data_IF_432022403611
#
_entry.id   IF_432022403611
#
_cell.length_a   1.000
_cell.length_b   1.000
_cell.length_c   1.000
_cell.angle_alpha   90.00
_cell.angle_beta   90.00
_cell.angle_gamma   90.00
#
_symmetry.space_group_name_H-M   'P 1'
#
loop_
_entity.id
_entity.type
_entity.pdbx_description
1 polymer ?
#
# COMPACT_ATOMS: atom_id res chain seq x y z
N UNK A 1 2.72 -7.02 27.74
CA UNK A 1 1.60 -7.46 27.38
C UNK A 1 0.74 -5.98 26.68
N UNK A 2 1.77 -5.16 25.70
CA UNK A 2 1.39 -3.72 24.91
C UNK A 2 1.24 -3.36 23.99
N UNK A 3 2.27 -4.60 22.78
CA UNK A 3 2.95 -4.58 21.86
C UNK A 3 1.93 -4.42 20.94
N UNK A 4 0.97 -5.82 21.44
CA UNK A 4 -0.17 -6.81 20.02
C UNK A 4 -1.59 -5.55 20.05
N UNK A 5 -1.60 -4.89 21.06
CA UNK A 5 -2.57 -3.54 20.78
C UNK A 5 -2.21 -2.18 19.76
N UNK A 6 -1.38 -2.06 19.54
CA UNK A 6 -0.79 -1.11 18.99
C UNK A 6 -0.15 -1.72 17.54
N UNK A 7 -0.33 -2.86 16.87
CA UNK A 7 0.00 -3.51 15.53
C UNK A 7 -0.78 -3.35 14.50
N UNK A 8 -2.48 -2.94 15.47
CA UNK A 8 -3.32 -2.69 13.93
C UNK A 8 -3.50 -0.87 13.62
N UNK A 9 -2.81 -0.02 14.82
CA UNK A 9 -2.48 1.46 14.41
C UNK A 9 -1.87 1.47 13.22
N UNK A 10 -0.91 0.74 12.96
CA UNK A 10 0.60 1.28 12.03
C UNK A 10 0.27 0.27 10.85
N UNK A 11 -0.64 -1.33 10.74
CA UNK A 11 -0.98 -1.59 9.68
C UNK A 11 -2.02 -1.16 8.84
N UNK A 12 -3.14 -0.82 9.72
CA UNK A 12 -4.31 -0.60 9.13
C UNK A 12 -4.05 0.73 7.77
N UNK A 13 -3.58 2.21 8.63
CA UNK A 13 -3.41 2.48 7.42
C UNK A 13 -1.97 2.28 6.29
N UNK A 14 -0.92 1.40 6.68
CA UNK A 14 -0.19 0.86 5.86
C UNK A 14 -0.61 0.14 4.78
N UNK A 15 -1.93 -0.66 5.00
CA UNK A 15 -2.84 -1.34 4.65
C UNK A 15 -3.38 -0.75 3.26
N UNK A 16 -4.58 0.01 3.66
CA UNK A 16 -5.34 1.16 3.69
C UNK A 16 -5.00 2.09 2.49
N UNK A 17 -3.70 2.27 2.89
CA UNK A 17 -3.48 3.69 2.37
C UNK A 17 -2.09 3.78 1.21
N UNK A 18 -1.24 3.46 2.33
CA UNK A 18 0.32 3.28 1.62
C UNK A 18 0.55 2.40 0.44
N UNK A 19 0.24 1.07 1.07
CA UNK A 19 0.40 -0.23 0.05
C UNK A 19 -1.08 0.01 -1.35
N UNK A 20 -2.17 0.78 -1.16
CA UNK A 20 -2.69 0.64 -2.22
C UNK A 20 -2.32 1.76 -2.80
N UNK A 21 -1.90 3.07 -2.65
CA UNK A 21 -0.94 4.04 -3.60
C UNK A 21 -0.02 3.84 -4.05
N UNK A 22 1.21 2.53 -3.71
CA UNK A 22 2.04 2.43 -4.44
C UNK A 22 2.15 1.04 -5.65
N UNK A 23 0.91 0.53 -5.45
CA UNK A 23 0.03 -0.33 -6.38
C UNK A 23 -0.99 0.11 -7.08
N UNK A 24 -1.33 1.21 -7.21
CA UNK A 24 -2.20 2.10 -8.17
C UNK A 24 -1.12 2.87 -9.01
N UNK A 25 -0.03 3.31 -8.59
CA UNK A 25 0.79 4.12 -8.96
C UNK A 25 2.15 3.28 -9.97
N UNK A 26 2.28 2.11 -9.31
CA UNK A 26 3.20 0.98 -9.93
C UNK A 26 2.22 0.37 -11.12
N UNK A 27 1.32 0.15 -10.73
CA UNK A 27 0.21 -0.68 -11.70
C UNK A 27 0.14 -0.03 -13.41
N UNK A 28 -0.23 1.49 -13.10
CA UNK A 28 -0.19 2.62 -13.72
C UNK A 28 1.06 2.64 -14.96
N UNK A 29 2.15 2.69 -14.17
CA UNK A 29 3.44 2.83 -14.87
C UNK A 29 3.76 1.26 -15.84
N UNK A 30 2.96 0.29 -15.34
CA UNK A 30 3.18 -0.52 -15.71
C UNK A 30 2.42 -1.12 -17.33
N UNK A 31 1.00 -0.39 -17.30
CA UNK A 31 0.28 -0.15 -18.35
C UNK A 31 0.24 0.81 -19.20
N UNK A 32 1.15 1.69 -18.60
CA UNK A 32 1.58 3.01 -19.66
C UNK A 32 2.64 2.32 -20.77
N UNK A 33 3.74 1.95 -19.73
CA UNK A 33 4.86 1.00 -20.44
C UNK A 33 4.16 -0.36 -21.60
N UNK A 34 3.21 -0.59 -21.56
CA UNK A 34 2.97 -1.62 -22.72
C UNK A 34 1.88 -1.16 -24.12
N UNK A 35 2.19 0.50 -23.61
CA UNK A 35 1.21 1.18 -24.72
C UNK A 35 2.40 1.88 -25.79
N UNK A 36 3.50 0.90 -26.19
CA UNK A 36 4.45 0.87 -27.59
C UNK A 36 3.95 0.23 -28.32
#
# INVERSE_FOLDING_TARGET
MTILTNLPSIFVPFVGLVFPAIAIASLFLYVQQNKI
#
